data_IF_471675419309
#
_entry.id   IF_471675419309
#
_cell.length_a   1.000
_cell.length_b   1.000
_cell.length_c   1.000
_cell.angle_alpha   90.00
_cell.angle_beta   90.00
_cell.angle_gamma   90.00
#
_symmetry.space_group_name_H-M   'P 1'
#
loop_
_entity.id
_entity.type
_entity.pdbx_description
1 polymer ?
#
# COMPACT_ATOMS: atom_id res chain seq x y z
N UNK A 1 -19.03 0.51 -27.64
CA UNK A 1 -17.98 -0.08 -26.86
C UNK A 1 -17.63 0.27 -25.70
N UNK A 2 -17.53 -0.64 -24.33
CA UNK A 2 -16.92 -0.12 -23.68
C UNK A 2 -15.58 -0.28 -23.40
N UNK A 3 -14.69 0.86 -23.07
CA UNK A 3 -13.04 1.02 -22.95
C UNK A 3 -12.90 0.29 -21.93
N UNK A 4 -11.77 -1.16 -22.31
CA UNK A 4 -11.13 -1.61 -21.54
C UNK A 4 -10.55 -1.02 -20.95
N UNK A 5 -10.57 -1.10 -19.52
CA UNK A 5 -9.45 -0.48 -18.60
C UNK A 5 -8.42 -1.26 -17.99
N UNK A 6 -7.45 -1.48 -18.02
CA UNK A 6 -6.37 -2.14 -16.56
C UNK A 6 -5.74 -1.21 -16.01
N UNK A 7 -5.82 -1.60 -14.42
CA UNK A 7 -5.08 -0.47 -13.55
C UNK A 7 -3.63 -1.04 -13.15
N UNK A 8 -2.49 -0.79 -13.17
CA UNK A 8 -1.55 -1.64 -12.57
C UNK A 8 -0.46 -0.54 -11.48
N UNK A 9 -0.02 -1.23 -10.29
CA UNK A 9 0.84 -0.81 -9.74
C UNK A 9 1.82 -1.98 -9.55
N UNK A 10 2.86 -0.95 -10.10
CA UNK A 10 4.24 -1.17 -9.63
C UNK A 10 4.77 -0.78 -8.39
N UNK A 11 5.18 -1.51 -7.21
CA UNK A 11 5.77 -1.45 -6.21
C UNK A 11 7.19 -1.64 -6.36
N UNK A 12 7.76 -1.70 -5.11
CA UNK A 12 9.00 -2.16 -5.00
C UNK A 12 8.81 -3.47 -4.90
N UNK A 13 8.27 -4.59 -5.08
CA UNK A 13 8.15 -6.26 -4.03
C UNK A 13 7.46 -7.07 -5.69
N UNK A 14 6.84 -6.18 -6.07
CA UNK A 14 5.51 -6.92 -6.57
C UNK A 14 5.03 -6.07 -7.65
N UNK A 15 4.45 -6.48 -9.24
CA UNK A 15 3.13 -5.33 -9.55
C UNK A 15 2.19 -6.51 -9.59
N UNK A 16 0.96 -5.51 -9.63
CA UNK A 16 -0.12 -5.57 -9.17
C UNK A 16 -1.33 -5.06 -10.46
N UNK A 17 -2.21 -5.95 -10.86
CA UNK A 17 -3.04 -5.33 -11.81
C UNK A 17 -4.30 -5.78 -11.55
N UNK A 18 -5.21 -5.57 -12.14
CA UNK A 18 -6.59 -5.71 -12.01
C UNK A 18 -7.68 -5.49 -13.13
N UNK A 19 -8.53 -5.62 -13.66
CA UNK A 19 -9.37 -5.10 -15.04
C UNK A 19 -10.59 -4.40 -13.61
N UNK A 20 -11.45 -3.31 -14.19
CA UNK A 20 -12.52 -2.85 -13.16
C UNK A 20 -13.48 -3.59 -12.46
N UNK A 21 -12.82 -3.31 -11.30
CA UNK A 21 -13.25 -4.18 -9.61
C UNK A 21 -13.27 -5.74 -10.18
N UNK A 22 -12.39 -6.48 -10.35
CA UNK A 22 -12.25 -7.74 -10.73
C UNK A 22 -11.02 -7.85 -9.47
N UNK A 23 -10.73 -9.53 -9.06
CA UNK A 23 -9.83 -9.82 -8.54
C UNK A 23 -8.12 -9.20 -8.65
N UNK A 24 -7.65 -8.81 -8.10
CA UNK A 24 -6.31 -8.52 -8.41
C UNK A 24 -5.27 -9.54 -8.33
N UNK A 25 -4.70 -9.29 -9.53
CA UNK A 25 -3.38 -10.42 -9.33
C UNK A 25 -2.20 -9.51 -9.21
N UNK A 26 -1.08 -10.40 -8.79
CA UNK A 26 0.20 -10.21 -8.47
C UNK A 26 1.12 -11.00 -8.75
N UNK A 27 1.92 -10.64 -9.32
CA UNK A 27 3.53 -11.37 -9.78
C UNK A 27 4.47 -10.49 -8.86
N UNK A 28 5.56 -11.16 -8.39
CA UNK A 28 7.00 -10.40 -7.68
C UNK A 28 7.98 -9.98 -9.22
N UNK A 29 8.01 -8.79 -8.60
CA UNK A 29 9.11 -7.75 -9.50
C UNK A 29 9.95 -8.49 -10.57
N UNK A 30 10.67 -9.70 -9.75
CA UNK A 30 12.16 -10.21 -10.58
C UNK A 30 11.69 -11.14 -11.42
N UNK A 31 10.30 -11.20 -11.22
CA UNK A 31 9.57 -12.75 -12.56
C UNK A 31 8.20 -12.12 -13.11
N UNK A 32 8.80 -10.95 -12.98
CA UNK A 32 6.92 -10.12 -13.69
C UNK A 32 7.15 -10.08 -15.52
N UNK A 33 5.98 -10.82 -15.91
CA UNK A 33 6.04 -10.68 -17.72
C UNK A 33 5.06 -9.90 -17.93
N UNK A 34 5.37 -8.84 -19.21
CA UNK A 34 4.00 -8.27 -19.56
C UNK A 34 3.08 -9.03 -20.11
N UNK A 35 3.53 -10.46 -20.47
CA UNK A 35 2.36 -11.50 -21.13
C UNK A 35 1.03 -11.68 -20.53
N UNK A 36 1.72 -11.04 -18.65
CA UNK A 36 0.41 -11.27 -18.24
C UNK A 36 -0.24 -10.66 -17.86
N UNK A 37 -0.27 -9.09 -18.43
CA UNK A 37 -1.09 -8.05 -18.51
C UNK A 37 -2.25 -8.49 -19.46
N UNK A 38 -3.71 -8.16 -19.72
CA UNK A 38 -4.49 -8.48 -20.48
C UNK A 38 -4.57 -7.36 -21.08
N UNK A 39 -4.65 -7.66 -22.48
CA UNK A 39 -5.28 -6.60 -23.35
C UNK A 39 -6.05 -5.61 -23.15
N UNK A 40 -6.03 -3.96 -23.25
CA UNK A 40 -6.66 -3.19 -23.18
C UNK A 40 -6.82 -1.89 -23.70
N UNK A 41 -7.49 -0.78 -23.81
CA UNK A 41 -7.32 0.00 -24.55
C UNK A 41 -6.62 1.48 -23.70
N UNK A 42 -6.77 1.12 -22.46
CA UNK A 42 -6.10 2.12 -21.85
C UNK A 42 -5.61 1.36 -20.22
N UNK A 43 -4.49 1.51 -20.08
CA UNK A 43 -3.62 1.68 -18.92
C UNK A 43 -3.25 2.60 -18.42
N UNK A 44 -3.98 2.20 -16.84
CA UNK A 44 -3.54 3.58 -15.47
C UNK A 44 -2.31 2.95 -15.01
N UNK A 45 -1.34 3.57 -14.62
CA UNK A 45 -0.63 3.22 -13.49
C UNK A 45 -0.17 3.78 -12.74
N UNK A 46 0.42 3.12 -11.71
CA UNK A 46 1.08 3.77 -10.34
C UNK A 46 2.04 3.18 -10.64
N UNK A 47 3.26 3.99 -10.33
CA UNK A 47 4.61 3.59 -10.22
C UNK A 47 5.88 4.54 -9.77
N UNK A 48 5.91 3.49 -8.03
CA UNK A 48 7.21 4.01 -7.16
C UNK A 48 8.69 4.15 -7.53
N UNK A 49 8.62 3.08 -8.58
CA UNK A 49 10.35 1.90 -8.34
C UNK A 49 10.18 1.54 -9.74
N UNK A 50 11.17 1.02 -10.34
CA UNK A 50 10.95 -0.09 -11.78
C UNK A 50 10.95 0.62 -12.73
N UNK A 51 11.30 1.95 -13.27
CA UNK A 51 10.81 3.06 -14.99
C UNK A 51 10.85 2.04 -15.72
N UNK A 52 12.09 0.86 -15.95
CA UNK A 52 12.24 0.11 -17.31
C UNK A 52 10.58 -1.08 -17.32
N UNK A 53 9.85 -1.54 -16.12
CA UNK A 53 8.34 -1.98 -16.34
C UNK A 53 7.83 -1.09 -17.17
N UNK A 54 7.52 0.34 -16.38
CA UNK A 54 6.83 1.28 -16.83
C UNK A 54 7.13 1.36 -18.39
N UNK A 55 8.43 1.82 -19.03
CA UNK A 55 8.07 1.89 -19.68
C UNK A 55 8.05 0.79 -21.10
N UNK A 56 8.15 -0.55 -20.41
CA UNK A 56 8.06 -1.61 -21.04
C UNK A 56 6.49 -1.79 -21.66
N UNK A 57 5.47 -0.97 -20.02
CA UNK A 57 4.28 -1.04 -20.43
C UNK A 57 3.94 0.06 -21.80
N UNK A 58 4.34 0.99 -21.50
CA UNK A 58 4.13 2.15 -22.67
C UNK A 58 4.56 1.82 -24.17
N UNK A 59 6.11 0.48 -24.10
CA UNK A 59 5.77 0.12 -25.68
C UNK A 59 4.72 -0.45 -25.84
N UNK A 60 4.18 -1.87 -25.29
CA UNK A 60 3.24 -2.23 -25.58
C UNK A 60 1.84 -1.74 -25.56
N UNK A 61 1.43 -0.90 -24.61
CA UNK A 61 -0.14 -0.26 -24.80
C UNK A 61 0.01 1.13 -24.91
N UNK A 62 -0.75 1.44 -26.63
CA UNK A 62 -0.89 2.54 -27.57
C UNK A 62 -1.41 4.03 -26.40
N UNK A 63 -1.74 3.66 -25.14
CA UNK A 63 -2.44 4.84 -24.42
C UNK A 63 -2.26 4.30 -23.19
N UNK A 64 -1.18 4.76 -22.34
CA UNK A 64 -0.91 4.56 -21.02
C UNK A 64 -0.97 5.94 -20.43
N UNK A 65 -1.52 6.13 -18.92
CA UNK A 65 -1.74 7.38 -18.38
C UNK A 65 -1.36 6.71 -16.59
N UNK A 66 0.20 7.69 -16.50
CA UNK A 66 0.36 7.64 -14.95
C UNK A 66 -0.17 8.30 -14.03
N UNK A 67 -0.30 8.28 -13.09
CA UNK A 67 -0.74 8.37 -12.32
C UNK A 67 0.27 9.51 -11.18
N UNK A 68 0.00 10.68 -10.81
CA UNK A 68 0.76 11.50 -10.15
C UNK A 68 0.14 11.61 -8.84
N UNK A 69 0.56 12.17 -7.23
CA UNK A 69 0.46 12.59 -6.62
C UNK A 69 -0.05 14.02 -6.64
N UNK A 70 -1.24 14.65 -6.46
CA UNK A 70 -2.31 15.81 -6.82
C UNK A 70 -2.15 16.23 -5.15
N UNK A 71 -1.98 17.62 -5.78
CA UNK A 71 -2.28 18.27 -4.24
C UNK A 71 -3.55 18.47 -4.07
N UNK A 72 -4.68 18.36 -4.94
CA UNK A 72 -6.15 18.19 -4.38
C UNK A 72 -6.45 17.27 -5.62
N UNK A 73 -7.12 16.03 -5.02
CA UNK A 73 -7.95 15.12 -6.09
C UNK A 73 -9.74 14.58 -5.24
N UNK A 74 -10.63 14.80 -5.90
CA UNK A 74 -11.84 14.55 -5.26
C UNK A 74 -11.60 15.38 -4.21
N UNK A 75 -11.99 14.43 -2.94
CA UNK A 75 -12.28 15.13 -1.60
C UNK A 75 -10.78 15.08 -0.77
N UNK A 76 -9.84 14.78 -1.55
CA UNK A 76 -8.73 14.43 -1.07
C UNK A 76 -8.04 15.94 -1.05
N UNK A 77 -7.28 16.23 -0.12
CA UNK A 77 -6.52 17.26 0.10
C UNK A 77 -5.14 17.32 0.60
N UNK A 78 -4.18 17.67 0.33
CA UNK A 78 -2.69 16.89 0.87
C UNK A 78 -2.25 17.84 1.83
N UNK A 79 -1.59 17.05 2.66
CA UNK A 79 -1.04 18.11 4.08
C UNK A 79 0.35 18.94 3.38
N UNK A 80 0.90 17.88 2.55
CA UNK A 80 2.46 18.11 1.71
C UNK A 80 2.24 19.90 0.98
N UNK A 81 3.43 20.43 1.72
CA UNK A 81 3.34 21.78 0.45
C UNK A 81 3.56 21.48 -1.20
N UNK A 82 4.59 20.50 -1.31
CA UNK A 82 5.03 20.06 -2.55
C UNK A 82 4.14 18.59 -2.41
N UNK A 83 3.01 18.75 -3.21
CA UNK A 83 2.77 17.33 -3.76
C UNK A 83 3.53 15.95 -4.14
N UNK A 84 4.30 16.16 -5.14
CA UNK A 84 5.11 15.59 -5.96
C UNK A 84 6.25 14.60 -4.86
N UNK A 85 6.46 15.38 -3.50
CA UNK A 85 7.03 14.77 -2.80
C UNK A 85 6.39 13.74 -1.68
N UNK A 86 4.91 13.18 -1.58
CA UNK A 86 4.57 12.57 -1.57
C UNK A 86 4.21 11.38 -2.50
N UNK A 87 4.75 9.75 -2.11
CA UNK A 87 4.91 8.89 -2.85
C UNK A 87 3.28 8.54 -3.47
N UNK A 88 3.48 8.11 -4.76
CA UNK A 88 1.74 7.59 -5.68
C UNK A 88 1.11 6.66 -5.33
N UNK A 89 1.80 6.00 -4.54
CA UNK A 89 1.05 4.83 -3.74
C UNK A 89 0.58 4.79 -2.75
N UNK A 90 1.05 6.04 -1.49
CA UNK A 90 0.49 6.73 -0.46
C UNK A 90 -1.00 7.32 -0.89
N UNK A 91 -0.26 8.12 -2.15
CA UNK A 91 -1.50 9.25 -2.46
C UNK A 91 -3.28 8.36 -2.94
N UNK A 92 -2.46 7.67 -3.43
CA UNK A 92 -3.34 6.54 -4.07
C UNK A 92 -4.61 5.66 -2.95
N UNK A 93 -3.45 5.23 -1.94
CA UNK A 93 -4.17 4.78 -0.78
C UNK A 93 -5.10 5.26 -0.16
N UNK A 94 -5.20 6.10 -0.11
CA UNK A 94 -5.66 7.25 0.57
C UNK A 94 -7.26 7.70 -0.30
N UNK A 95 -6.83 8.09 -1.79
CA UNK A 95 -8.47 7.88 -2.30
C UNK A 95 -8.90 6.73 -2.50
N UNK A 96 -8.60 5.44 -2.82
CA UNK A 96 -9.03 4.09 -2.10
C UNK A 96 -9.70 4.27 -0.78
N UNK A 97 -9.05 4.53 0.27
CA UNK A 97 -10.00 4.42 1.17
C UNK A 97 -10.81 5.55 1.31
N UNK A 98 -10.52 6.76 0.66
CA UNK A 98 -11.77 8.12 1.11
C UNK A 98 -13.40 7.33 -0.46
N UNK A 99 -12.68 6.55 -1.30
CA UNK A 99 -13.84 5.89 -2.31
C UNK A 99 -14.93 4.77 -1.40
N UNK A 100 -14.72 4.34 -0.10
CA UNK A 100 -15.53 3.84 0.36
C UNK A 100 -15.75 4.20 2.38
N UNK A 101 -15.29 5.48 2.74
CA UNK A 101 -15.40 5.74 3.81
C UNK A 101 -15.36 7.43 3.43
N UNK A 102 -16.06 7.89 2.81
CA UNK A 102 -15.52 9.54 2.51
C UNK A 102 -16.24 10.52 3.24
N UNK A 103 -16.84 10.88 4.78
CA UNK A 103 -16.77 11.03 5.43
C UNK A 103 -16.48 11.14 7.23
N UNK A 104 -15.58 9.69 6.60
CA UNK A 104 -15.17 9.74 8.41
C UNK A 104 -13.76 9.85 8.47
N UNK A 105 -13.33 9.85 9.46
CA UNK A 105 -11.64 10.42 10.19
C UNK A 105 -11.18 8.82 9.47
N UNK A 106 -9.68 8.35 9.03
CA UNK A 106 -9.22 7.37 8.61
C UNK A 106 -8.10 7.64 9.24
N UNK A 107 -7.60 6.38 9.38
CA UNK A 107 -6.00 5.55 9.72
C UNK A 107 -5.30 4.69 8.41
N UNK A 108 -4.78 4.88 7.33
CA UNK A 108 -4.67 3.89 6.40
C UNK A 108 -3.20 2.98 6.75
N UNK A 109 -3.22 2.21 6.53
CA UNK A 109 -2.02 1.57 6.84
C UNK A 109 -1.97 0.46 5.87
N UNK A 110 -0.29 0.69 4.75
CA UNK A 110 0.27 -0.17 3.97
C UNK A 110 1.47 -1.14 4.78
N UNK A 111 0.78 -2.47 4.52
CA UNK A 111 2.29 -2.86 5.25
C UNK A 111 2.58 -4.37 3.74
N UNK A 112 3.75 -3.12 3.50
CA UNK A 112 4.66 -3.72 2.50
C UNK A 112 6.04 -3.55 2.57
N UNK A 113 7.00 -3.19 1.59
CA UNK A 113 8.15 -3.26 1.43
C UNK A 113 9.28 -2.36 2.77
N UNK A 114 7.86 -1.27 2.82
CA UNK A 114 7.43 -0.07 3.49
C UNK A 114 6.49 -0.03 4.59
N UNK A 115 6.62 0.09 5.92
CA UNK A 115 5.20 0.28 6.38
C UNK A 115 4.84 1.88 6.38
N UNK A 116 3.41 1.93 5.83
CA UNK A 116 3.06 3.28 5.99
C UNK A 116 1.86 4.11 6.93
N UNK A 117 1.68 4.84 7.33
CA UNK A 117 0.62 5.30 7.62
C UNK A 117 0.18 6.71 7.36
N UNK A 118 -1.09 6.88 6.90
CA UNK A 118 -1.77 8.28 6.85
C UNK A 118 -3.00 8.60 7.64
N UNK A 119 -3.72 9.57 7.97
CA UNK A 119 -4.25 10.05 8.48
C UNK A 119 -4.78 10.99 7.68
N UNK A 120 -6.44 10.62 7.35
CA UNK A 120 -7.06 11.55 7.04
C UNK A 120 -8.23 12.00 7.57
N UNK A 121 -8.56 13.54 7.80
CA UNK A 121 -9.84 14.02 8.54
C UNK A 121 -11.28 13.67 8.16
N UNK A 122 -12.45 13.94 8.57
CA UNK A 122 -13.57 13.46 8.00
C UNK A 122 -14.02 14.64 6.97
N UNK A 123 -13.50 15.93 6.31
CA UNK A 123 -13.08 16.65 5.29
C UNK A 123 -12.73 16.00 4.32
N UNK A 124 -12.01 14.98 4.45
CA UNK A 124 -10.70 14.49 3.07
C UNK A 124 -9.11 15.21 3.77
N UNK A 125 -9.45 15.76 4.48
CA UNK A 125 -7.77 16.25 4.46
C UNK A 125 -6.83 15.36 5.44
N UNK A 126 -5.80 15.32 4.29
CA UNK A 126 -4.57 14.90 4.64
C UNK A 126 -3.76 15.33 6.24
N UNK A 127 -3.65 14.51 7.57
CA UNK A 127 -3.30 15.40 8.54
C UNK A 127 -1.68 15.40 8.66
N UNK A 128 -0.84 14.45 7.90
CA UNK A 128 0.02 13.80 7.41
C UNK A 128 0.68 12.31 7.57
N UNK A 129 1.44 11.51 7.71
CA UNK A 129 1.71 10.63 7.61
C UNK A 129 3.06 9.85 8.31
N UNK A 130 3.05 8.77 8.48
CA UNK A 130 4.90 8.20 8.71
C UNK A 130 5.27 6.97 7.94
N UNK A 131 6.44 6.67 8.00
CA UNK A 131 6.84 5.72 7.05
C UNK A 131 8.18 5.01 7.87
N UNK A 132 8.36 3.40 8.17
CA UNK A 132 8.83 2.51 8.49
C UNK A 132 9.14 1.87 8.00
N UNK A 133 10.07 0.74 8.40
CA UNK A 133 10.85 -0.57 7.52
C UNK A 133 9.92 -1.43 7.07
N UNK A 134 9.69 -2.01 6.43
CA UNK A 134 8.75 -3.20 6.56
C UNK A 134 9.81 -4.78 6.89
N UNK A 135 9.20 -5.69 6.69
CA UNK A 135 10.17 -6.92 8.00
C UNK A 135 10.99 -7.23 7.18
N UNK A 136 11.43 -7.14 5.72
CA UNK A 136 12.25 -7.43 4.99
C UNK A 136 13.59 -6.31 5.62
N UNK A 137 13.47 -5.17 5.45
CA UNK A 137 14.08 -4.12 5.73
C UNK A 137 14.73 -4.20 7.55
N UNK A 138 13.49 -4.79 8.41
CA UNK A 138 14.24 -4.55 9.97
C UNK A 138 15.22 -5.87 9.89
N UNK A 139 14.61 -7.03 9.37
CA UNK A 139 15.43 -8.23 8.99
C UNK A 139 17.08 -8.29 8.86
N UNK A 140 17.00 -7.13 7.89
CA UNK A 140 18.12 -6.88 7.13
C UNK A 140 19.05 -5.85 7.71
N UNK A 141 18.32 -5.24 8.43
CA UNK A 141 19.28 -3.49 9.49
C UNK A 141 20.06 -3.73 9.91
N UNK A 142 20.58 -5.53 10.82
CA UNK A 142 21.71 -5.67 11.52
C UNK A 142 22.05 -6.81 11.00
N UNK A 143 23.81 -6.26 9.89
CA UNK A 143 24.19 -7.28 8.70
C UNK A 143 24.79 -8.56 9.84
N UNK A 144 25.07 -8.34 10.95
CA UNK A 144 25.45 -9.29 11.81
C UNK A 144 24.18 -10.74 11.82
N UNK A 145 22.99 -10.38 11.88
CA UNK A 145 21.95 -11.33 12.02
C UNK A 145 20.86 -11.15 10.68
N UNK A 146 21.11 -10.80 9.95
CA UNK A 146 20.34 -10.53 8.65
C UNK A 146 20.19 -11.67 8.25
N UNK A 147 18.84 -11.52 7.60
CA UNK A 147 18.56 -12.89 7.21
C UNK A 147 17.54 -12.67 5.87
N UNK A 148 17.48 -13.49 5.18
CA UNK A 148 16.21 -13.43 3.72
C UNK A 148 14.89 -14.35 4.04
N UNK A 149 15.03 -15.45 5.46
CA UNK A 149 14.15 -15.90 5.92
C UNK A 149 12.79 -14.71 6.12
N UNK A 150 11.30 -14.61 5.42
CA UNK A 150 10.63 -13.05 5.59
C UNK A 150 9.17 -14.44 6.70
N UNK A 151 9.40 -15.63 6.78
CA UNK A 151 8.53 -15.90 7.09
C UNK A 151 8.43 -15.74 8.51
N UNK A 152 6.97 -15.63 9.01
CA UNK A 152 6.48 -14.71 10.10
C UNK A 152 6.49 -16.01 11.30
N UNK A 153 7.01 -15.34 12.78
CA UNK A 153 7.44 -16.22 13.71
C UNK A 153 6.41 -15.71 14.64
N UNK A 154 6.71 -16.70 15.53
CA UNK A 154 6.21 -16.03 17.02
C UNK A 154 6.47 -15.03 17.62
N UNK A 155 5.63 -14.35 18.32
CA UNK A 155 6.48 -13.40 19.19
C UNK A 155 7.26 -13.38 20.29
N UNK A 156 7.07 -15.29 20.81
CA UNK A 156 7.53 -15.46 21.85
C UNK A 156 9.30 -15.52 21.87
N UNK A 157 9.34 -15.21 23.41
CA UNK A 157 10.84 -15.30 24.09
C UNK A 157 11.61 -17.19 23.05
N UNK A 158 13.10 -16.77 22.68
CA UNK A 158 13.78 -18.06 22.25
C UNK A 158 15.01 -17.74 22.82
N UNK A 159 15.56 -19.43 22.61
CA UNK A 159 16.79 -19.88 23.64
C UNK A 159 17.68 -19.95 22.38
N UNK A 160 17.69 -19.51 20.69
CA UNK A 160 18.77 -19.26 20.02
C UNK A 160 18.53 -17.98 18.92
N UNK A 161 19.78 -17.48 18.56
CA UNK A 161 20.38 -16.03 18.46
C UNK A 161 19.09 -16.14 17.28
N UNK A 162 18.86 -17.12 15.81
CA UNK A 162 18.46 -16.35 14.94
C UNK A 162 17.15 -16.54 14.77
N UNK A 163 16.29 -17.65 15.61
CA UNK A 163 15.03 -17.32 15.45
C UNK A 163 14.77 -16.03 17.09
N UNK A 164 15.20 -15.62 17.76
CA UNK A 164 15.52 -14.39 18.44
C UNK A 164 15.16 -13.18 17.75
N UNK A 165 16.19 -13.36 17.13
CA UNK A 165 16.34 -12.07 15.88
C UNK A 165 14.89 -12.05 15.01
N UNK A 166 14.45 -12.82 14.18
CA UNK A 166 13.39 -13.68 13.67
C UNK A 166 12.06 -13.05 14.42
N UNK A 167 11.65 -13.11 15.88
CA UNK A 167 10.82 -13.19 16.02
C UNK A 167 10.68 -11.53 16.54
N UNK A 168 12.20 -11.25 17.08
CA UNK A 168 11.93 -9.52 17.86
C UNK A 168 11.70 -8.71 16.61
N UNK A 169 12.38 -8.98 15.66
CA UNK A 169 11.98 -7.82 13.97
C UNK A 169 10.51 -8.51 13.99
N UNK A 170 9.96 -9.67 14.03
CA UNK A 170 8.50 -9.39 13.41
C UNK A 170 7.70 -8.63 15.28
N UNK A 171 8.02 -8.95 16.41
CA UNK A 171 7.51 -8.18 17.51
C UNK A 171 7.55 -6.83 17.33
N UNK A 172 8.62 -6.36 16.76
CA UNK A 172 8.91 -4.92 16.64
C UNK A 172 8.14 -3.98 15.32
N UNK A 173 7.76 -5.11 14.38
CA UNK A 173 6.64 -5.06 13.23
C UNK A 173 5.41 -4.64 13.71
N UNK A 174 4.71 -5.56 14.51
CA UNK A 174 3.92 -5.41 15.16
C UNK A 174 3.02 -4.52 16.20
N UNK A 175 4.09 -4.79 17.17
CA UNK A 175 3.81 -4.30 18.14
C UNK A 175 3.72 -2.05 17.71
N UNK A 176 4.71 -1.97 16.48
CA UNK A 176 5.00 -0.49 15.96
C UNK A 176 3.29 -0.41 15.93
N UNK A 177 2.72 -0.83 14.88
CA UNK A 177 1.36 -0.98 14.21
C UNK A 177 0.32 -0.94 15.35
N UNK A 178 0.05 -1.77 16.19
CA UNK A 178 -0.79 -1.48 17.00
C UNK A 178 -1.14 -0.09 17.82
N UNK A 179 0.38 0.04 18.23
CA UNK A 179 0.49 1.65 19.37
C UNK A 179 0.37 2.41 18.31
N UNK A 180 0.94 2.72 16.99
CA UNK A 180 0.00 3.40 16.12
C UNK A 180 -1.79 3.12 15.94
N UNK A 181 -2.54 2.24 15.74
CA UNK A 181 -3.84 1.86 16.25
C UNK A 181 -4.22 2.49 17.34
N UNK A 182 -3.96 2.27 18.25
CA UNK A 182 -4.17 2.91 19.90
C UNK A 182 -4.31 4.45 20.22
N UNK A 183 -2.65 4.56 19.36
CA UNK A 183 -2.89 6.11 19.35
C UNK A 183 -3.88 6.95 18.79
N UNK A 184 -4.20 6.35 17.40
CA UNK A 184 -4.99 6.86 16.57
C UNK A 184 -6.79 6.53 17.19
N UNK A 185 -6.79 5.54 17.44
CA UNK A 185 -8.02 5.20 18.45
C UNK A 185 -8.76 6.10 19.66
N UNK A 186 -7.47 6.25 20.02
CA UNK A 186 -7.88 7.31 21.56
C UNK A 186 -8.08 8.53 21.02
N UNK A 187 -7.73 9.19 20.22
CA UNK A 187 -7.58 10.26 19.12
C UNK A 187 -8.92 10.75 18.62
N UNK A 188 -9.71 9.42 17.95
CA UNK A 188 -10.32 9.48 17.15
C UNK A 188 -11.04 7.68 17.44
N UNK A 189 -12.39 8.25 18.56
CA UNK A 189 -13.44 7.25 19.07
C UNK A 189 -14.11 6.94 17.78
N UNK A 190 -14.35 7.30 16.74
CA UNK A 190 -15.39 6.95 15.87
C UNK A 190 -14.50 6.54 14.28
N UNK A 191 -13.26 6.71 14.17
CA UNK A 191 -12.67 6.82 13.01
C UNK A 191 -12.48 5.31 12.72
N UNK A 192 -12.06 5.26 11.45
CA UNK A 192 -11.82 3.77 10.79
C UNK A 192 -10.50 3.92 10.83
N UNK A 193 -9.78 2.12 10.77
CA UNK A 193 -8.72 2.09 10.63
C UNK A 193 -8.84 0.92 9.23
N UNK A 194 -7.95 1.30 8.29
CA UNK A 194 -7.91 0.76 6.94
C UNK A 194 -6.57 0.09 7.19
N UNK A 195 -6.22 -1.38 6.83
CA UNK A 195 -5.17 -2.09 6.58
C UNK A 195 -5.19 -2.53 5.36
N UNK A 196 -3.96 -2.22 4.29
CA UNK A 196 -4.05 -3.45 3.12
C UNK A 196 -2.10 -3.72 3.31
N UNK A 197 -1.76 -4.29 2.42
CA UNK A 197 -0.42 -5.19 2.03
C UNK A 197 -0.39 -6.29 1.91
N UNK A 198 0.78 -6.82 1.60
CA UNK A 198 0.93 -8.49 1.23
C UNK A 198 1.28 -8.78 2.29
N UNK A 199 1.45 -8.87 3.19
CA UNK A 199 1.66 -9.66 4.29
C UNK A 199 0.56 -9.84 5.45
N UNK A 200 -0.47 -8.73 5.34
CA UNK A 200 -1.51 -8.28 6.02
C UNK A 200 -2.85 -9.76 6.14
N UNK A 201 -2.90 -10.27 5.47
CA UNK A 201 -3.75 -11.85 5.96
C UNK A 201 -3.26 -12.55 6.35
N UNK A 202 -1.81 -13.01 6.85
CA UNK A 202 -0.76 -13.39 7.74
C UNK A 202 -1.03 -13.28 9.19
N UNK A 203 -1.48 -12.01 9.75
CA UNK A 203 -0.94 -11.28 10.57
C UNK A 203 -2.51 -10.40 11.15
N UNK A 204 -3.30 -10.55 10.44
CA UNK A 204 -4.29 -9.87 10.21
C UNK A 204 -5.09 -10.51 12.20
N UNK A 205 -4.97 -11.21 12.61
CA UNK A 205 -5.47 -11.87 14.12
C UNK A 205 -4.57 -10.98 14.84
N UNK A 206 -3.49 -10.98 14.74
CA UNK A 206 -2.55 -9.61 15.53
C UNK A 206 -2.63 -8.32 15.81
N UNK A 207 -4.09 -8.07 14.92
CA UNK A 207 -4.40 -6.96 15.61
C UNK A 207 -5.71 -6.92 15.89
N UNK A 208 -6.34 -5.56 16.27
CA UNK A 208 -7.10 -5.83 16.71
C UNK A 208 -8.87 -5.99 15.96
N UNK A 209 -10.08 -6.47 16.11
CA UNK A 209 -10.95 -6.86 15.48
C UNK A 209 -11.90 -5.77 14.95
N UNK A 210 -11.84 -4.38 15.20
CA UNK A 210 -11.97 -3.29 14.61
C UNK A 210 -11.37 -2.87 12.98
N UNK A 211 -10.15 -3.21 12.97
CA UNK A 211 -9.53 -3.17 12.03
C UNK A 211 -10.33 -3.53 10.39
N UNK A 212 -10.69 -2.67 9.51
CA UNK A 212 -10.75 -3.06 7.90
C UNK A 212 -9.84 -4.05 6.82
N UNK A 213 -9.85 -4.72 6.84
CA UNK A 213 -8.61 -4.88 5.46
C UNK A 213 -9.13 -5.09 4.70
N UNK A 214 -8.40 -4.59 3.57
CA UNK A 214 -8.46 -4.62 2.21
C UNK A 214 -7.48 -5.24 0.95
N UNK A 215 -7.66 -5.34 0.27
CA UNK A 215 -6.54 -6.30 -0.73
C UNK A 215 -6.11 -5.76 -1.14
N UNK A 216 -6.62 -4.62 -2.05
CA UNK A 216 -5.65 -3.35 -2.50
C UNK A 216 -6.06 -2.10 -2.70
N UNK A 217 -5.89 -1.04 -1.84
CA UNK A 217 -6.42 0.47 -1.80
C UNK A 217 -5.50 1.30 -3.21
N UNK A 218 -4.67 0.99 -3.20
CA UNK A 218 -4.09 1.42 -4.40
C UNK A 218 -4.86 1.47 -5.60
N UNK A 219 -5.14 -0.11 -5.99
CA UNK A 219 -5.99 -0.09 -7.39
C UNK A 219 -6.94 0.64 -7.11
N UNK A 220 -7.48 0.38 -6.15
CA UNK A 220 -9.03 1.28 -5.64
C UNK A 220 -8.59 2.70 -6.00
N UNK A 221 -8.06 3.28 -5.71
CA UNK A 221 -7.60 4.68 -5.45
C UNK A 221 -7.19 5.03 -7.07
N UNK A 222 -6.17 3.92 -7.98
CA UNK A 222 -5.94 4.42 -8.62
C UNK A 222 -7.39 4.31 -9.94
N UNK A 223 -8.07 3.75 -9.54
CA UNK A 223 -9.45 3.38 -10.30
C UNK A 223 -10.39 4.78 -10.15
N UNK A 224 -10.25 5.23 -8.74
CA UNK A 224 -10.59 6.16 -8.13
C UNK A 224 -10.42 8.07 -9.05
N UNK A 225 -8.90 7.73 -9.29
CA UNK A 225 -8.03 8.80 -10.13
C UNK A 225 -8.36 8.91 -11.58
N UNK A 226 -8.36 7.38 -11.76
CA UNK A 226 -8.85 7.00 -13.37
C UNK A 226 -10.19 8.08 -13.36
N UNK A 227 -11.05 7.90 -13.03
CA UNK A 227 -12.49 8.98 -13.24
C UNK A 227 -12.69 10.24 -12.98
N UNK A 228 -11.73 10.49 -12.03
CA UNK A 228 -11.71 12.23 -12.04
C UNK A 228 -10.69 12.87 -13.16
N UNK A 229 -9.75 12.36 -13.87
CA UNK A 229 -9.07 12.21 -15.16
C UNK A 229 -9.64 12.27 -16.80
N UNK A 230 -10.60 11.67 -16.66
CA UNK A 230 -11.33 11.55 -17.51
C UNK A 230 -12.28 12.13 -17.40
#
# INVERSE_FOLDING_TARGET
MSQSNIFVDIGNSAVKWRTHKSKVFSQNIDTFSLKSLPKADTVWVSAVAHTNILEAIKTKYTNVKEAHSLKQSGKLTLAYKDSSKLGVDRFLAMLGALEHFPNDHLLIIDVGSAVTFDVINNKGEHQGGLIMPGLKALRESFSKFSTNDLALKSTSLKTNTEEAWQSGTHAMLISSINNQIQDYESKHPNGEVLICGGIVKEVLLEFPNTIKYFDNLVLDGLESYSKSMG
#
